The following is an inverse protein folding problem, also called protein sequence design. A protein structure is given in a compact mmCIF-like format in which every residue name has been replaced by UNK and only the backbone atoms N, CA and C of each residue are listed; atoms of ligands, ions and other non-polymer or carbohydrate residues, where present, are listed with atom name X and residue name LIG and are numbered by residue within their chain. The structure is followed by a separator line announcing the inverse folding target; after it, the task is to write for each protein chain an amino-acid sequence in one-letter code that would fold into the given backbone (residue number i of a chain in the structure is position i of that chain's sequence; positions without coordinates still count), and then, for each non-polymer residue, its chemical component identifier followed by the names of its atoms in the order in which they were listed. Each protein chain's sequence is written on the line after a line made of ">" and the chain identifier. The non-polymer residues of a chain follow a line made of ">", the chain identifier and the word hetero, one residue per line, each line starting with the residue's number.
data_IF_723809532482
#
_entry.id   IF_723809532482
#
_cell.length_a   1.000
_cell.length_b   1.000
_cell.length_c   1.000
_cell.angle_alpha   90.00
_cell.angle_beta   90.00
_cell.angle_gamma   90.00
#
_symmetry.space_group_name_H-M   'P 1'
#
loop_
_entity.id
_entity.type
_entity.pdbx_description
1 polymer ?
#
# COMPACT_ATOMS: atom_id res chain seq x y z
N UNK A 1 23.69 32.98 39.31
CA UNK A 1 23.01 31.77 39.84
C UNK A 1 22.33 31.78 38.67
N UNK A 2 22.75 31.16 37.73
CA UNK A 2 22.12 30.57 36.57
C UNK A 2 22.31 28.76 36.30
N UNK A 3 21.25 28.16 36.65
CA UNK A 3 20.92 26.73 36.49
C UNK A 3 19.50 26.93 35.50
N UNK A 4 20.17 26.79 33.90
CA UNK A 4 19.26 25.99 33.43
C UNK A 4 18.17 25.90 32.84
N UNK A 5 17.25 26.69 32.24
CA UNK A 5 15.68 26.14 31.51
C UNK A 5 16.25 25.13 30.46
N UNK A 6 17.10 25.02 30.27
CA UNK A 6 17.36 23.58 29.54
C UNK A 6 17.19 22.20 29.76
N UNK A 7 17.50 22.48 31.39
CA UNK A 7 17.27 21.15 32.01
C UNK A 7 16.10 20.43 31.96
N UNK A 8 15.06 21.53 32.06
CA UNK A 8 13.64 21.27 32.35
C UNK A 8 12.83 20.71 31.25
N UNK A 9 13.19 21.36 30.11
CA UNK A 9 12.66 21.36 28.65
C UNK A 9 13.03 19.88 28.40
N UNK A 10 14.63 19.72 28.05
CA UNK A 10 15.20 17.65 28.49
C UNK A 10 14.46 16.99 29.17
N UNK A 11 14.16 17.19 30.33
CA UNK A 11 13.40 16.62 31.18
C UNK A 11 11.93 16.11 30.74
N UNK A 12 11.05 17.53 30.06
CA UNK A 12 9.95 17.20 30.26
C UNK A 12 9.88 16.33 29.31
N UNK A 13 11.09 16.56 27.84
CA UNK A 13 10.48 15.60 26.10
C UNK A 13 10.87 14.19 26.37
N UNK A 14 11.83 13.98 27.56
CA UNK A 14 12.34 12.48 27.83
C UNK A 14 10.98 12.15 28.61
N UNK A 15 10.06 12.48 29.51
CA UNK A 15 9.01 12.21 29.83
C UNK A 15 7.61 11.64 28.74
N UNK A 16 7.37 12.82 28.05
CA UNK A 16 6.83 12.58 27.21
C UNK A 16 7.06 11.73 25.56
N UNK A 17 8.41 11.11 25.89
CA UNK A 17 9.03 10.08 24.99
C UNK A 17 8.47 8.53 25.24
N UNK A 18 9.12 8.70 26.94
CA UNK A 18 8.74 7.68 27.86
C UNK A 18 7.66 7.26 27.78
N UNK A 19 6.45 8.31 27.97
CA UNK A 19 5.46 7.90 28.06
C UNK A 19 4.22 7.63 26.59
N UNK A 20 5.03 7.99 25.25
CA UNK A 20 4.70 7.35 23.85
C UNK A 20 5.33 6.04 23.80
N UNK A 21 6.62 5.87 24.47
CA UNK A 21 6.97 4.90 24.36
C UNK A 21 6.43 3.37 25.29
N UNK A 22 5.73 3.94 26.31
CA UNK A 22 5.47 3.38 27.23
C UNK A 22 4.07 2.69 26.75
N UNK A 23 2.86 3.74 25.74
CA UNK A 23 1.45 3.79 25.17
C UNK A 23 1.98 2.79 24.16
N UNK A 24 3.09 3.07 23.40
CA UNK A 24 3.23 2.05 22.19
C UNK A 24 3.67 0.12 22.35
N UNK A 25 4.25 0.21 23.74
CA UNK A 25 4.95 -1.09 24.06
C UNK A 25 3.35 -1.95 24.89
N UNK A 26 2.85 -0.71 25.41
CA UNK A 26 1.18 -1.44 25.35
C UNK A 26 0.26 -1.87 24.46
N UNK A 27 0.81 -1.11 23.32
CA UNK A 27 -0.07 -1.20 22.06
C UNK A 27 0.39 -2.79 21.31
N UNK A 28 1.67 -3.16 22.00
CA UNK A 28 2.46 -3.73 21.11
C UNK A 28 1.92 -4.98 22.17
N UNK A 29 2.19 -5.03 23.28
CA UNK A 29 2.02 -6.17 24.40
C UNK A 29 0.21 -6.48 24.22
N UNK A 30 -0.77 -5.99 23.29
CA UNK A 30 -1.89 -6.02 23.05
C UNK A 30 -2.44 -6.43 21.87
N UNK A 31 -1.73 -6.37 20.97
CA UNK A 31 -1.32 -6.91 19.71
C UNK A 31 -0.63 -8.35 19.84
N UNK A 32 0.46 -9.11 20.44
CA UNK A 32 0.98 -9.91 20.75
C UNK A 32 0.12 -10.80 21.04
N UNK A 33 -0.38 -10.42 22.37
CA UNK A 33 -1.44 -10.98 23.10
C UNK A 33 -2.83 -11.20 22.58
N UNK A 34 -3.14 -11.00 21.21
CA UNK A 34 -4.42 -11.42 20.18
C UNK A 34 -3.78 -12.12 19.07
N UNK A 35 -2.72 -12.22 18.96
CA UNK A 35 -2.08 -13.33 18.11
C UNK A 35 -2.91 -14.77 18.64
N UNK A 36 -3.22 -15.51 17.77
CA UNK A 36 -3.63 -17.13 18.20
C UNK A 36 -2.18 -18.23 18.38
N UNK A 37 -2.31 -18.37 19.66
CA UNK A 37 -1.40 -19.30 19.69
C UNK A 37 -1.46 -20.84 19.08
N UNK A 38 -0.34 -21.06 18.37
CA UNK A 38 -0.16 -22.60 18.04
C UNK A 38 -0.53 -23.56 18.58
N UNK A 39 -1.52 -24.49 18.77
CA UNK A 39 -1.73 -25.99 19.07
C UNK A 39 -0.19 -26.58 19.76
N UNK A 40 -0.42 -27.09 21.18
CA UNK A 40 0.95 -28.03 21.19
C UNK A 40 0.68 -29.52 19.86
N UNK A 41 2.01 -29.33 19.37
CA UNK A 41 2.42 -30.79 18.51
C UNK A 41 2.46 -32.15 19.67
N UNK A 42 2.16 -33.02 19.33
CA UNK A 42 2.28 -34.09 20.25
C UNK A 42 3.91 -34.85 20.04
N UNK A 43 4.44 -34.91 21.03
CA UNK A 43 5.32 -35.10 21.26
C UNK A 43 5.56 -36.69 20.52
N UNK A 44 6.66 -37.01 19.96
CA UNK A 44 6.83 -38.53 19.71
C UNK A 44 7.75 -39.32 21.30
N UNK A 45 7.34 -40.06 21.08
CA UNK A 45 8.06 -41.49 22.57
C UNK A 45 9.70 -41.24 22.31
N UNK A 46 10.28 -41.39 23.43
CA UNK A 46 12.08 -41.94 23.57
C UNK A 46 11.89 -43.54 23.81
N UNK A 47 12.56 -43.92 23.58
CA UNK A 47 13.56 -45.27 23.80
C UNK A 47 14.40 -44.87 24.47
N UNK A 48 15.11 -45.56 26.35
CA UNK A 48 15.70 -45.52 27.03
C UNK A 48 17.34 -45.78 26.40
N UNK A 49 17.93 -45.07 26.42
CA UNK A 49 19.50 -45.63 26.61
C UNK A 49 20.14 -45.59 27.90
N UNK A 50 20.84 -46.30 28.53
CA UNK A 50 21.61 -46.58 29.76
C UNK A 50 22.90 -45.21 29.91
N UNK A 51 22.89 -44.77 31.22
CA UNK A 51 24.15 -44.08 31.43
C UNK A 51 25.80 -44.67 31.45
N UNK A 52 26.58 -44.64 30.47
CA UNK A 52 27.88 -44.55 30.73
C UNK A 52 28.61 -42.94 31.21
N UNK A 53 28.65 -43.04 32.61
CA UNK A 53 29.99 -42.17 33.06
C UNK A 53 31.27 -41.98 32.42
N UNK A 54 31.03 -41.13 32.02
CA UNK A 54 33.30 -40.59 31.62
C UNK A 54 32.94 -38.98 31.77
N UNK A 55 34.14 -38.81 32.90
CA UNK A 55 34.32 -37.35 33.02
C UNK A 55 35.42 -37.24 32.80
N UNK A 56 35.83 -36.37 31.71
CA UNK A 56 36.74 -35.37 31.85
C UNK A 56 37.04 -34.49 31.10
N UNK A 57 37.65 -33.17 31.69
CA UNK A 57 38.46 -32.18 30.88
C UNK A 57 37.33 -30.85 30.24
N UNK A 58 37.04 -30.33 31.46
CA UNK A 58 36.32 -28.80 30.90
C UNK A 58 37.80 -27.64 30.10
N UNK A 59 37.40 -27.61 28.74
CA UNK A 59 37.73 -26.49 27.91
C UNK A 59 36.79 -25.09 28.59
N UNK A 60 38.10 -24.05 28.61
CA UNK A 60 37.31 -22.67 28.94
C UNK A 60 36.01 -22.68 27.90
N UNK A 61 35.08 -21.30 28.38
CA UNK A 61 34.52 -21.32 27.41
C UNK A 61 34.54 -20.54 25.99
N UNK A 62 35.42 -20.71 25.47
CA UNK A 62 34.87 -19.95 23.82
C UNK A 62 33.47 -19.55 23.69
N UNK A 63 33.44 -18.77 23.26
CA UNK A 63 32.48 -17.87 23.33
C UNK A 63 31.85 -18.07 21.96
N UNK A 64 30.57 -19.02 21.86
CA UNK A 64 30.07 -19.74 20.99
C UNK A 64 29.57 -18.44 20.04
N UNK A 65 29.86 -18.17 19.37
CA UNK A 65 29.38 -16.89 18.27
C UNK A 65 28.10 -17.91 18.09
N UNK A 66 27.30 -16.84 18.62
CA UNK A 66 25.97 -17.41 17.95
C UNK A 66 25.50 -17.54 16.72
N UNK A 67 25.46 -18.30 15.97
CA UNK A 67 25.08 -18.37 14.47
C UNK A 67 24.56 -16.89 14.23
N UNK A 68 24.85 -16.42 13.09
CA UNK A 68 24.58 -14.90 12.29
C UNK A 68 23.46 -15.86 11.84
N UNK A 69 22.52 -16.08 11.58
CA UNK A 69 21.24 -16.09 10.51
C UNK A 69 21.34 -14.62 9.96
N UNK A 70 22.37 -14.17 9.40
CA UNK A 70 22.43 -13.20 8.38
C UNK A 70 20.97 -13.32 7.43
N UNK A 71 19.80 -12.26 7.66
CA UNK A 71 19.02 -12.69 7.29
C UNK A 71 19.56 -12.09 5.48
N UNK A 72 18.78 -12.10 4.14
CA UNK A 72 19.17 -11.78 3.38
C UNK A 72 19.00 -9.66 3.28
N UNK A 73 20.34 -9.02 2.64
CA UNK A 73 20.32 -8.21 2.03
C UNK A 73 19.99 -8.52 1.03
N UNK A 74 19.62 -7.25 0.44
CA UNK A 74 19.79 -7.28 -1.31
C UNK A 74 19.83 -8.64 -2.09
N UNK A 75 19.02 -9.04 -1.69
CA UNK A 75 18.26 -10.40 -2.38
C UNK A 75 17.09 -9.61 -3.42
N UNK A 76 16.56 -8.23 -2.16
CA UNK A 76 15.46 -7.07 -2.98
C UNK A 76 16.03 -6.36 -4.37
N UNK A 77 16.89 -7.31 -4.70
CA UNK A 77 16.91 -6.72 -6.44
C UNK A 77 17.87 -8.07 -6.95
N UNK A 78 17.68 -9.36 -6.62
CA UNK A 78 17.50 -10.68 -7.95
C UNK A 78 17.71 -10.64 -9.21
N UNK A 79 17.95 -9.34 -9.69
CA UNK A 79 17.50 -8.89 -11.07
C UNK A 79 16.27 -8.17 -10.79
N UNK A 80 15.84 -7.03 -11.78
CA UNK A 80 15.02 -7.17 -12.77
C UNK A 80 14.74 -8.43 -13.76
N UNK A 81 13.60 -9.16 -13.57
CA UNK A 81 13.86 -10.49 -13.79
C UNK A 81 14.04 -11.36 -15.55
N UNK A 82 15.40 -10.67 -15.49
CA UNK A 82 15.91 -10.40 -17.01
C UNK A 82 15.09 -9.39 -17.63
N UNK A 83 14.49 -8.38 -17.09
CA UNK A 83 13.94 -7.34 -17.39
C UNK A 83 14.77 -6.28 -18.00
N UNK A 84 14.50 -5.76 -19.06
CA UNK A 84 15.82 -4.49 -19.45
C UNK A 84 15.97 -3.29 -19.16
N UNK A 85 14.38 -3.20 -18.63
CA UNK A 85 14.33 -1.48 -17.93
C UNK A 85 15.27 -1.62 -16.66
N UNK A 86 15.39 0.05 -16.48
CA UNK A 86 16.25 0.59 -15.24
C UNK A 86 15.62 0.33 -13.76
N UNK A 87 16.33 -0.42 -12.74
CA UNK A 87 15.51 -0.03 -11.60
C UNK A 87 16.51 0.71 -10.60
N UNK A 88 16.00 2.04 -10.14
CA UNK A 88 16.90 3.48 -10.13
C UNK A 88 16.07 3.26 -8.03
N UNK A 89 17.15 2.84 -7.11
CA UNK A 89 17.51 3.56 -6.18
C UNK A 89 17.06 5.13 -5.43
N UNK A 90 16.62 6.17 -4.96
CA UNK A 90 16.79 7.10 -4.45
C UNK A 90 16.24 7.59 -3.29
N UNK A 91 16.47 8.58 -2.52
CA UNK A 91 15.90 9.38 -1.87
C UNK A 91 15.11 11.23 -2.04
N UNK A 92 13.86 10.84 -1.31
CA UNK A 92 13.17 12.14 -2.16
C UNK A 92 13.48 12.80 -0.49
N UNK A 93 13.59 14.54 -0.57
CA UNK A 93 13.42 15.12 0.58
C UNK A 93 12.33 16.30 0.38
N UNK A 94 11.07 16.31 0.86
CA UNK A 94 10.83 17.74 0.80
C UNK A 94 11.09 18.79 1.12
N UNK A 95 10.87 19.67 0.17
CA UNK A 95 11.96 20.99 0.17
C UNK A 95 11.02 21.93 1.19
N UNK A 96 12.24 22.60 2.16
CA UNK A 96 11.64 23.55 3.00
C UNK A 96 12.82 23.91 4.27
N UNK A 97 13.05 24.90 4.81
CA UNK A 97 13.81 25.90 5.43
C UNK A 97 14.20 24.59 7.01
N UNK A 98 13.15 24.19 7.24
CA UNK A 98 13.76 23.75 8.65
C UNK A 98 14.77 21.95 8.67
N UNK A 99 15.08 21.94 9.91
CA UNK A 99 16.24 20.61 10.26
C UNK A 99 15.51 19.30 9.71
N UNK A 100 16.62 18.49 9.48
CA UNK A 100 16.55 16.94 8.72
C UNK A 100 15.62 16.01 9.51
N UNK A 101 14.23 15.64 10.03
CA UNK A 101 13.60 14.96 10.43
C UNK A 101 13.46 13.87 9.54
N UNK A 102 12.96 12.73 10.19
CA UNK A 102 12.90 11.90 9.43
C UNK A 102 11.28 11.87 8.43
N UNK A 103 10.57 12.16 9.11
CA UNK A 103 9.30 13.08 8.37
C UNK A 103 9.32 13.71 7.37
N UNK A 104 10.28 14.44 6.52
CA UNK A 104 10.68 15.18 5.59
C UNK A 104 11.22 14.15 4.45
N UNK A 105 11.97 12.97 4.40
CA UNK A 105 12.51 11.86 3.77
C UNK A 105 12.09 11.11 3.57
N UNK A 106 11.62 10.33 2.61
CA UNK A 106 11.08 9.22 1.91
C UNK A 106 12.44 8.57 0.61
N UNK A 107 12.65 7.37 1.11
CA UNK A 107 13.60 6.12 0.03
C UNK A 107 12.42 5.84 -0.55
N UNK A 108 12.64 5.76 -2.02
CA UNK A 108 11.69 5.34 -2.89
C UNK A 108 12.59 4.35 -3.97
N UNK A 109 12.03 3.60 -4.95
CA UNK A 109 12.59 3.35 -5.97
C UNK A 109 11.44 3.30 -7.58
N UNK A 110 12.59 3.85 -8.58
CA UNK A 110 11.89 3.72 -10.22
C UNK A 110 11.88 3.20 -10.64
N UNK A 111 10.58 2.49 -11.63
CA UNK A 111 11.51 1.37 -12.55
C UNK A 111 10.94 2.02 -13.50
N UNK A 112 12.11 2.29 -14.82
CA UNK A 112 11.74 2.69 -16.08
C UNK A 112 11.71 1.65 -17.16
N UNK A 113 10.62 1.27 -18.31
CA UNK A 113 10.69 0.04 -18.99
C UNK A 113 11.88 0.68 -20.11
N UNK A 114 12.68 -0.86 -20.82
CA UNK A 114 13.53 -0.28 -21.87
C UNK A 114 13.06 0.04 -23.08
N UNK A 115 12.04 -0.61 -23.50
CA UNK A 115 11.16 -1.06 -24.88
C UNK A 115 11.20 0.27 -24.68
N UNK A 116 10.85 1.54 -24.84
CA UNK A 116 10.64 2.91 -24.87
C UNK A 116 11.17 4.16 -25.35
N UNK A 117 11.57 3.96 -26.72
CA UNK A 117 12.62 4.84 -27.39
C UNK A 117 12.68 6.29 -26.43
N UNK A 118 14.23 6.69 -26.21
CA UNK A 118 14.09 7.98 -25.47
C UNK A 118 14.61 9.16 -26.04
N UNK A 119 13.93 10.16 -25.88
CA UNK A 119 14.32 11.70 -26.46
C UNK A 119 15.68 11.87 -26.77
N UNK A 120 16.18 12.49 -27.96
CA UNK A 120 17.57 13.04 -28.39
C UNK A 120 18.22 13.55 -27.34
N UNK A 121 19.63 13.33 -26.97
CA UNK A 121 20.22 13.88 -26.02
C UNK A 121 20.18 13.70 -24.61
N UNK A 122 18.37 12.74 -24.25
CA UNK A 122 18.64 12.89 -22.64
C UNK A 122 18.43 11.13 -22.44
N UNK A 123 19.39 10.76 -21.97
CA UNK A 123 19.33 9.26 -21.30
C UNK A 123 18.11 9.42 -20.11
N UNK A 124 17.13 8.29 -20.47
CA UNK A 124 16.13 8.27 -19.30
C UNK A 124 14.83 9.25 -19.77
N UNK A 125 14.45 9.55 -20.35
CA UNK A 125 13.71 10.56 -20.79
C UNK A 125 12.74 9.97 -21.88
N UNK A 126 11.69 9.64 -21.87
CA UNK A 126 11.04 8.92 -22.78
C UNK A 126 10.41 9.23 -24.22
N UNK A 127 10.77 9.55 -25.27
CA UNK A 127 10.11 10.25 -26.80
C UNK A 127 8.91 10.82 -26.52
N UNK A 128 7.70 9.59 -25.72
CA UNK A 128 6.29 10.12 -25.56
C UNK A 128 5.90 9.51 -23.81
N UNK A 129 5.43 10.80 -23.03
CA UNK A 129 5.18 10.59 -21.92
C UNK A 129 4.95 9.37 -21.33
N UNK A 130 5.51 8.86 -20.60
CA UNK A 130 4.95 7.41 -19.90
C UNK A 130 4.20 7.98 -18.72
N UNK A 131 3.18 6.75 -19.15
CA UNK A 131 1.70 6.87 -17.64
C UNK A 131 2.91 6.45 -16.21
N UNK A 132 2.30 6.37 -15.16
CA UNK A 132 3.16 6.38 -13.90
C UNK A 132 2.08 5.69 -13.10
N UNK A 133 2.71 4.27 -12.55
CA UNK A 133 1.65 3.74 -11.29
C UNK A 133 2.65 3.79 -10.52
N UNK A 134 2.56 4.46 -9.32
CA UNK A 134 3.15 4.63 -7.87
C UNK A 134 2.21 3.15 -7.19
N UNK A 135 2.84 2.50 -6.24
CA UNK A 135 2.62 1.33 -5.82
C UNK A 135 3.02 1.62 -4.27
N UNK A 136 2.36 1.15 -3.17
CA UNK A 136 2.45 1.37 -1.46
C UNK A 136 2.81 -0.14 -1.30
N UNK A 137 3.24 -0.48 -0.73
CA UNK A 137 3.38 -1.59 0.00
C UNK A 137 2.61 -1.43 1.34
N UNK A 138 2.34 -3.34 1.69
CA UNK A 138 1.77 -3.34 2.85
C UNK A 138 2.75 -3.45 3.50
N UNK A 139 1.91 -3.64 4.91
CA UNK A 139 2.71 -3.62 6.37
C UNK A 139 4.14 -4.91 6.17
N UNK A 140 4.82 -5.24 6.90
CA UNK A 140 5.88 -6.08 6.81
C UNK A 140 6.83 -5.90 5.33
N UNK A 141 6.33 -5.77 4.71
CA UNK A 141 6.72 -5.76 3.13
C UNK A 141 7.98 -4.54 3.01
N UNK A 142 8.50 -3.95 1.96
CA UNK A 142 9.17 -3.06 1.58
C UNK A 142 8.94 -3.32 -0.05
N UNK A 143 9.09 -1.86 -0.64
CA UNK A 143 8.98 -1.11 -2.41
C UNK A 143 9.93 -2.55 -2.89
N UNK A 144 10.78 -3.01 -2.56
CA UNK A 144 11.10 -4.37 -3.43
C UNK A 144 10.26 -5.60 -3.45
N UNK A 145 10.45 -5.89 -2.23
CA UNK A 145 9.28 -7.31 -2.06
C UNK A 145 7.63 -7.02 -3.02
N UNK A 146 7.02 -5.92 -2.56
CA UNK A 146 6.04 -5.70 -3.27
C UNK A 146 6.35 -5.66 -5.10
N UNK A 147 7.51 -4.91 -5.25
CA UNK A 147 7.96 -4.77 -6.75
C UNK A 147 7.57 -5.98 -7.29
N UNK A 148 8.39 -6.84 -6.61
CA UNK A 148 8.97 -8.32 -6.72
C UNK A 148 7.85 -9.25 -7.04
N UNK A 149 6.51 -9.40 -6.36
CA UNK A 149 5.66 -9.92 -5.45
C UNK A 149 4.49 -9.60 -6.86
N UNK A 150 4.15 -8.31 -6.59
CA UNK A 150 2.74 -8.08 -7.58
C UNK A 150 3.06 -7.49 -9.21
N UNK A 151 4.36 -8.02 -9.68
CA UNK A 151 4.72 -8.44 -10.62
C UNK A 151 4.37 -7.50 -11.59
N UNK A 152 4.76 -5.76 -11.25
CA UNK A 152 4.19 -4.84 -11.75
C UNK A 152 4.92 -4.21 -12.44
N UNK A 153 6.53 -4.30 -12.50
CA UNK A 153 7.66 -3.97 -13.18
C UNK A 153 7.26 -4.75 -14.72
N UNK A 154 6.96 -6.36 -14.54
CA UNK A 154 6.78 -7.16 -15.50
C UNK A 154 6.18 -6.67 -16.80
N UNK A 155 4.70 -5.86 -16.00
CA UNK A 155 3.48 -5.61 -16.85
C UNK A 155 3.79 -4.15 -17.55
N UNK A 156 4.68 -3.65 -16.61
CA UNK A 156 5.23 -2.26 -17.05
C UNK A 156 6.25 -2.25 -18.32
N UNK A 157 7.00 -3.05 -18.69
CA UNK A 157 7.89 -3.57 -19.49
C UNK A 157 6.81 -3.87 -20.79
N UNK A 158 5.60 -4.70 -20.94
CA UNK A 158 4.94 -5.29 -21.96
C UNK A 158 3.98 -3.89 -22.47
N UNK A 159 3.65 -2.89 -21.32
CA UNK A 159 2.32 -1.99 -21.01
C UNK A 159 2.89 -0.03 -21.52
N UNK A 160 4.29 -0.28 -21.39
CA UNK A 160 5.14 0.75 -21.55
C UNK A 160 4.65 2.12 -20.40
N UNK A 161 4.73 1.53 -19.15
CA UNK A 161 4.28 2.76 -17.98
C UNK A 161 5.60 2.56 -16.97
N UNK A 162 5.72 3.95 -16.77
CA UNK A 162 6.96 3.81 -14.85
C UNK A 162 6.20 3.46 -13.86
N UNK A 163 6.65 2.64 -12.97
CA UNK A 163 6.66 2.45 -11.47
C UNK A 163 7.33 3.10 -10.42
N UNK A 164 6.19 3.50 -9.54
CA UNK A 164 7.22 4.54 -8.20
C UNK A 164 7.01 3.52 -7.16
N UNK A 165 7.69 3.45 -6.33
CA UNK A 165 7.27 2.67 -4.85
C UNK A 165 8.26 3.33 -3.53
N UNK A 166 7.29 3.99 -3.46
CA UNK A 166 7.46 5.01 -2.22
C UNK A 166 7.84 3.84 -0.91
N UNK A 167 9.31 3.89 0.08
CA UNK A 167 9.31 2.86 1.05
C UNK A 167 9.49 3.70 2.30
N UNK A 168 8.28 3.25 3.23
CA UNK A 168 8.15 3.77 4.77
C UNK A 168 9.45 3.16 5.31
N UNK A 169 9.90 4.00 6.61
CA UNK A 169 10.95 3.32 7.25
C UNK A 169 11.01 2.31 8.15
N UNK A 170 11.58 1.76 8.48
CA UNK A 170 11.71 0.98 9.77
C UNK A 170 11.95 1.88 11.22
N UNK A 171 12.82 3.36 11.00
CA UNK A 171 12.50 4.25 12.22
C UNK A 171 11.40 4.94 12.18
N UNK A 172 10.51 4.65 11.60
CA UNK A 172 8.81 5.53 11.76
C UNK A 172 8.34 4.46 12.01
N UNK A 173 7.83 3.02 11.60
CA UNK A 173 7.10 1.85 12.06
C UNK A 173 8.17 0.93 12.02
N UNK A 174 8.30 -0.01 13.14
CA UNK A 174 9.21 -0.99 13.51
C UNK A 174 8.60 -2.16 11.92
N UNK A 175 7.56 -2.46 11.70
CA UNK A 175 6.79 -3.21 10.94
C UNK A 175 6.78 -2.42 9.04
N UNK A 176 7.40 -1.03 9.28
CA UNK A 176 7.08 -0.42 8.05
C UNK A 176 5.61 -0.16 7.63
N UNK A 177 4.95 -0.29 8.23
CA UNK A 177 3.60 0.24 8.31
C UNK A 177 3.63 1.55 7.83
N UNK A 178 2.35 1.57 6.76
CA UNK A 178 1.91 2.88 6.61
C UNK A 178 0.43 3.44 7.63
N UNK A 179 0.59 4.47 8.54
CA UNK A 179 -0.04 4.99 9.75
C UNK A 179 -1.15 5.63 9.01
N UNK A 180 -2.08 5.29 8.00
CA UNK A 180 -3.17 5.36 7.67
C UNK A 180 -4.51 6.17 8.47
N UNK A 181 -4.79 5.04 9.52
CA UNK A 181 -5.70 5.90 10.46
C UNK A 181 -4.89 7.24 10.76
N UNK A 182 -4.00 7.29 11.28
CA UNK A 182 -3.92 9.00 11.84
C UNK A 182 -4.90 10.01 11.07
N UNK A 183 -5.25 10.87 12.45
CA UNK A 183 -5.82 12.24 11.59
C UNK A 183 -5.66 13.04 10.71
N UNK A 184 -4.07 13.12 11.20
CA UNK A 184 -3.24 14.19 10.33
C UNK A 184 -3.11 13.58 8.63
N UNK A 185 -3.14 12.15 8.66
CA UNK A 185 -2.73 11.59 7.47
C UNK A 185 -3.85 11.67 6.75
N UNK A 186 -5.39 10.75 7.35
CA UNK A 186 -6.90 11.33 6.71
C UNK A 186 -6.82 13.03 6.14
N UNK A 187 -6.67 14.11 6.84
CA UNK A 187 -6.76 15.14 6.06
C UNK A 187 -5.06 15.60 4.62
N UNK A 188 -4.41 14.70 4.65
CA UNK A 188 -3.60 15.09 3.68
C UNK A 188 -2.30 15.11 3.97
N UNK A 189 -2.08 15.09 5.44
CA UNK A 189 -0.52 15.60 5.75
C UNK A 189 0.49 14.47 6.57
N UNK A 190 1.46 14.33 6.90
CA UNK A 190 2.52 13.69 7.02
C UNK A 190 2.60 12.51 5.55
N UNK A 191 3.20 11.24 5.85
CA UNK A 191 3.34 10.89 4.38
C UNK A 191 2.72 11.10 3.46
N UNK A 192 1.42 11.41 3.36
CA UNK A 192 0.41 11.74 1.89
C UNK A 192 1.23 13.42 1.41
N UNK A 193 2.02 14.06 1.65
CA UNK A 193 2.53 15.05 1.20
C UNK A 193 3.92 14.80 0.79
N UNK A 194 4.59 14.03 1.49
CA UNK A 194 6.34 13.74 0.84
C UNK A 194 5.70 13.16 -0.02
N UNK A 195 4.79 12.07 -0.53
CA UNK A 195 4.67 11.05 -1.41
C UNK A 195 4.12 12.12 -2.78
N UNK A 196 3.12 12.81 -2.52
CA UNK A 196 2.77 13.70 -3.72
C UNK A 196 3.49 14.68 -4.07
N UNK A 197 4.44 15.32 -3.55
CA UNK A 197 5.63 16.27 -3.76
C UNK A 197 6.36 15.01 -4.71
N UNK A 198 6.80 14.11 -4.24
CA UNK A 198 7.60 12.52 -4.89
C UNK A 198 7.27 12.61 -6.54
N UNK A 199 5.74 12.41 -6.01
CA UNK A 199 5.38 12.51 -7.61
C UNK A 199 5.59 13.05 -8.59
N UNK A 200 5.30 14.39 -8.29
CA UNK A 200 5.31 15.57 -9.12
C UNK A 200 6.86 15.77 -9.41
N UNK A 201 7.66 15.78 -8.62
CA UNK A 201 9.24 15.68 -8.60
C UNK A 201 9.86 14.50 -9.43
N UNK A 202 9.18 13.44 -9.43
CA UNK A 202 9.61 11.94 -10.13
C UNK A 202 8.74 12.55 -12.35
N UNK A 203 7.67 12.88 -12.19
CA UNK A 203 6.84 13.06 -13.80
C UNK A 203 7.68 14.33 -14.30
N UNK A 204 8.29 15.42 -13.37
CA UNK A 204 8.57 16.69 -13.79
C UNK A 204 10.19 15.79 -14.45
N UNK A 205 11.04 15.38 -13.66
CA UNK A 205 12.19 14.86 -14.07
C UNK A 205 12.29 14.09 -15.30
N UNK A 206 11.63 12.92 -15.02
CA UNK A 206 11.66 11.69 -16.43
C UNK A 206 10.78 12.09 -17.39
N UNK A 207 9.74 13.33 -17.93
CA UNK A 207 9.02 13.73 -18.89
C UNK A 207 7.81 12.80 -18.58
N UNK A 208 7.15 12.60 -17.17
CA UNK A 208 6.32 11.31 -17.00
C UNK A 208 4.81 12.32 -17.44
N UNK A 209 3.85 11.45 -18.19
CA UNK A 209 2.47 11.77 -18.32
C UNK A 209 2.00 11.87 -17.03
N UNK A 210 1.43 13.21 -16.53
CA UNK A 210 0.71 13.89 -15.47
C UNK A 210 -0.52 13.68 -15.66
N UNK A 211 -1.44 13.32 -16.89
CA UNK A 211 -3.05 12.89 -17.21
C UNK A 211 -2.57 11.66 -16.61
N UNK A 212 -1.85 11.01 -17.18
CA UNK A 212 -2.01 9.48 -16.74
C UNK A 212 -1.01 8.97 -15.65
N UNK A 213 -1.45 9.45 -14.56
CA UNK A 213 -0.85 9.17 -13.02
C UNK A 213 -2.02 8.07 -12.07
N UNK A 214 -1.34 7.50 -11.93
CA UNK A 214 -2.22 6.09 -11.09
C UNK A 214 -1.54 5.97 -9.58
N UNK A 215 -2.33 5.39 -8.37
CA UNK A 215 -1.72 4.97 -7.30
C UNK A 215 -2.26 3.79 -7.05
N UNK A 216 -1.88 2.45 -6.16
CA UNK A 216 -2.34 1.32 -5.70
C UNK A 216 -1.32 0.97 -4.62
N UNK A 217 -2.02 -0.25 -4.22
CA UNK A 217 -1.70 -0.32 -3.01
C UNK A 217 -2.04 -2.00 -2.03
N UNK A 218 -1.45 -2.47 -1.22
CA UNK A 218 -2.33 -3.92 -0.54
C UNK A 218 -2.45 -2.78 0.89
N UNK A 219 -3.27 -3.52 1.20
CA UNK A 219 -3.46 -3.47 3.00
C UNK A 219 -3.26 -2.24 3.57
N UNK A 220 -2.43 -1.91 4.87
CA UNK A 220 -2.14 -0.09 4.88
C UNK A 220 -1.66 0.36 3.56
N UNK A 221 -0.91 -0.01 2.73
CA UNK A 221 -0.75 0.62 1.58
C UNK A 221 -1.85 1.11 0.66
N UNK A 222 -2.83 0.33 0.12
CA UNK A 222 -4.22 0.47 -0.36
C UNK A 222 -4.74 1.29 0.53
N UNK A 223 -4.82 1.28 1.82
CA UNK A 223 -5.62 2.51 2.45
C UNK A 223 -4.90 4.16 2.16
N UNK A 224 -3.79 3.89 2.53
CA UNK A 224 -3.15 4.96 2.11
C UNK A 224 -3.26 5.65 0.53
N UNK A 225 -2.95 4.43 -0.55
CA UNK A 225 -3.54 4.83 -2.15
C UNK A 225 -4.83 5.79 -2.30
N UNK A 226 -6.19 5.00 -1.34
CA UNK A 226 -7.33 5.66 -1.67
C UNK A 226 -6.89 7.36 -0.78
N UNK A 227 -6.71 7.47 0.51
CA UNK A 227 -6.43 8.95 0.81
C UNK A 227 -5.38 9.67 0.33
N UNK A 228 -4.20 9.57 -0.67
CA UNK A 228 -3.83 10.09 -1.31
C UNK A 228 -4.11 10.16 -2.59
N UNK A 229 -4.91 9.47 -3.25
CA UNK A 229 -5.90 10.01 -4.35
C UNK A 229 -7.00 10.54 -3.92
N UNK A 230 -7.42 10.78 -2.86
CA UNK A 230 -8.89 11.68 -2.37
C UNK A 230 -8.36 13.16 -1.96
N UNK A 231 -7.31 12.96 -1.11
CA UNK A 231 -6.43 14.33 -0.97
C UNK A 231 -5.69 14.96 -2.18
N UNK A 232 -5.38 14.38 -3.07
CA UNK A 232 -4.71 14.89 -4.65
C UNK A 232 -5.04 14.76 -5.66
N UNK A 233 -6.21 15.20 -5.63
CA UNK A 233 -7.36 14.66 -6.70
C UNK A 233 -6.97 14.84 -8.39
N UNK A 234 -6.35 16.28 -8.23
CA UNK A 234 -5.37 16.64 -9.62
C UNK A 234 -4.02 15.61 -9.89
N UNK A 235 -3.68 14.58 -9.15
CA UNK A 235 -2.38 14.40 -9.29
C UNK A 235 -2.87 13.04 -9.82
N UNK A 236 -3.48 12.42 -9.71
CA UNK A 236 -4.21 10.99 -9.83
C UNK A 236 -5.21 10.78 -10.26
N UNK A 237 -5.33 9.73 -11.80
CA UNK A 237 -6.39 9.94 -12.87
C UNK A 237 -7.15 8.69 -12.08
N UNK A 238 -7.08 7.56 -11.20
CA UNK A 238 -7.61 6.19 -10.75
C UNK A 238 -6.90 6.06 -9.81
N UNK A 239 -7.63 5.03 -8.61
CA UNK A 239 -6.71 4.71 -7.48
C UNK A 239 -7.12 3.00 -7.50
N UNK A 240 -5.99 2.18 -7.33
CA UNK A 240 -6.60 0.67 -7.37
C UNK A 240 -6.04 0.13 -5.44
N UNK A 241 -7.14 0.03 -4.98
CA UNK A 241 -6.84 -0.94 -3.72
C UNK A 241 -7.18 -2.64 -3.71
N UNK A 242 -5.66 -3.43 -2.96
CA UNK A 242 -5.76 -4.45 -2.87
C UNK A 242 -6.08 -4.69 -1.01
N UNK A 243 -7.10 -5.32 -0.64
CA UNK A 243 -7.38 -5.90 0.71
C UNK A 243 -7.46 -4.28 1.55
N UNK A 244 -8.02 -3.09 1.07
CA UNK A 244 -8.21 -2.56 1.71
C UNK A 244 -9.04 -2.20 2.91
N UNK A 245 -9.12 -1.43 4.04
CA UNK A 245 -9.57 -0.85 5.07
C UNK A 245 -10.37 0.19 4.68
N UNK A 246 -11.66 0.26 5.44
CA UNK A 246 -12.39 1.65 5.09
C UNK A 246 -11.28 2.82 5.75
N UNK A 247 -11.46 3.99 5.23
CA UNK A 247 -11.04 5.14 4.91
C UNK A 247 -12.17 6.60 6.06
N UNK A 248 -11.52 7.35 6.61
CA UNK A 248 -12.12 8.60 7.62
C UNK A 248 -12.87 7.96 8.94
N UNK A 249 -12.83 6.81 8.79
CA UNK A 249 -13.28 6.22 10.06
C UNK A 249 -12.54 6.04 11.70
N UNK A 250 -11.21 6.07 11.47
CA UNK A 250 -10.08 5.84 12.30
C UNK A 250 -9.54 6.93 12.50
N UNK A 251 -8.76 6.92 13.64
CA UNK A 251 -7.87 7.65 14.54
C UNK A 251 -6.57 7.76 15.56
N UNK A 252 -6.54 6.09 15.54
CA UNK A 252 -5.88 5.46 16.76
C UNK A 252 -5.40 4.00 15.80
N UNK A 253 -4.86 3.56 16.36
CA UNK A 253 -3.56 2.08 16.09
C UNK A 253 -5.23 0.61 17.11
N UNK A 254 -6.20 1.04 17.55
CA UNK A 254 -6.96 0.43 18.19
C UNK A 254 -8.46 1.02 17.15
N UNK A 255 -8.68 1.68 16.75
CA UNK A 255 -10.15 1.88 16.05
C UNK A 255 -9.45 1.63 14.90
N UNK A 256 -8.22 1.48 13.96
CA UNK A 256 -7.46 0.95 13.09
C UNK A 256 -8.16 -0.50 12.82
N UNK A 257 -7.42 -1.55 14.12
CA UNK A 257 -7.88 -2.97 13.91
C UNK A 257 -9.17 -3.30 13.86
N UNK A 258 -10.24 -2.33 14.77
CA UNK A 258 -11.23 -2.96 15.04
C UNK A 258 -12.16 -2.76 13.62
N UNK A 259 -11.62 -1.46 12.57
CA UNK A 259 -12.05 -1.13 11.26
C UNK A 259 -11.51 -2.36 10.34
N UNK A 260 -10.41 -2.96 10.73
CA UNK A 260 -9.93 -3.96 9.65
C UNK A 260 -10.36 -5.39 9.64
N UNK A 261 -10.99 -5.74 11.53
CA UNK A 261 -11.88 -6.79 11.75
C UNK A 261 -13.29 -6.75 11.53
N UNK A 262 -14.19 -5.56 11.34
CA UNK A 262 -15.32 -5.31 11.71
C UNK A 262 -16.15 -4.24 10.72
N UNK A 263 -15.15 -3.95 10.13
CA UNK A 263 -15.72 -1.95 9.07
C UNK A 263 -15.98 -1.31 9.92
N UNK A 264 -16.20 -0.12 9.38
CA UNK A 264 -17.34 0.70 10.54
C UNK A 264 -19.32 0.26 10.45
N UNK A 265 -19.20 -0.20 11.96
CA UNK A 265 -20.65 0.03 11.98
C UNK A 265 -21.54 0.74 11.67
N UNK A 266 -21.19 2.70 11.87
CA UNK A 266 -22.11 3.47 11.28
C UNK A 266 -21.63 4.74 10.49
N UNK A 267 -20.39 5.03 10.86
CA UNK A 267 -19.36 6.14 10.61
C UNK A 267 -18.83 5.95 8.71
N UNK A 268 -18.86 5.02 7.90
CA UNK A 268 -18.45 5.08 6.90
C UNK A 268 -18.58 5.69 5.95
N UNK A 269 -20.11 5.61 5.74
CA UNK A 269 -20.85 6.76 4.30
C UNK A 269 -20.93 8.20 5.12
N UNK A 270 -20.75 8.17 6.73
CA UNK A 270 -21.11 9.79 6.91
C UNK A 270 -19.73 10.19 6.47
N UNK A 271 -18.49 9.70 6.60
CA UNK A 271 -17.25 9.95 6.44
C UNK A 271 -16.82 10.40 4.67
N UNK A 272 -17.69 9.52 4.30
CA UNK A 272 -17.65 9.65 2.28
C UNK A 272 -18.30 10.81 2.35
N UNK A 273 -19.23 11.15 2.81
CA UNK A 273 -20.64 12.22 2.49
C UNK A 273 -19.55 13.49 3.25
N UNK A 274 -18.66 13.51 4.05
CA UNK A 274 -18.33 14.65 4.89
C UNK A 274 -16.98 15.24 3.86
N UNK A 275 -16.09 14.42 3.20
CA UNK A 275 -15.27 13.99 2.45
C UNK A 275 -15.71 14.98 1.40
N UNK A 276 -16.93 14.67 0.72
CA UNK A 276 -17.21 14.48 -0.51
C UNK A 276 -17.79 16.12 -0.59
N UNK A 277 -19.04 16.67 0.71
CA UNK A 277 -19.41 17.67 1.29
C UNK A 277 -18.56 18.97 1.29
N UNK A 278 -17.25 18.68 1.67
CA UNK A 278 -16.24 18.97 1.94
C UNK A 278 -15.64 20.13 0.42
N UNK A 279 -15.70 19.42 0.01
CA UNK A 279 -15.08 19.58 -1.78
C UNK A 279 -16.36 19.49 -2.92
N UNK A 280 -16.99 20.05 -3.16
CA UNK A 280 -17.96 20.27 -3.86
C UNK A 280 -17.25 20.21 -5.56
N UNK A 281 -16.54 20.64 -5.46
CA UNK A 281 -15.61 20.61 -7.02
C UNK A 281 -14.80 19.16 -7.11
N UNK A 282 -14.82 17.99 -6.38
CA UNK A 282 -14.24 17.26 -6.48
C UNK A 282 -14.76 16.37 -7.80
N UNK A 283 -13.94 15.96 -8.84
CA UNK A 283 -14.05 15.47 -10.28
C UNK A 283 -14.36 13.88 -9.94
N UNK A 284 -14.56 13.39 -9.13
CA UNK A 284 -14.52 11.74 -8.62
C UNK A 284 -12.96 11.51 -8.74
N UNK A 285 -13.08 9.85 -8.05
CA UNK A 285 -11.92 9.41 -8.26
C UNK A 285 -12.72 7.68 -8.78
N UNK A 286 -11.83 7.56 -9.86
CA UNK A 286 -12.13 5.68 -10.34
C UNK A 286 -11.44 5.51 -9.76
N UNK A 287 -11.49 4.35 -9.05
CA UNK A 287 -10.82 3.01 -7.86
C UNK A 287 -11.63 1.90 -8.68
N UNK A 288 -10.80 0.54 -8.05
CA UNK A 288 -10.70 -0.75 -8.45
C UNK A 288 -10.61 -1.21 -7.14
N UNK A 289 -11.30 -2.01 -6.43
CA UNK A 289 -11.35 -2.96 -5.19
C UNK A 289 -10.24 -4.21 -5.83
N UNK A 290 -10.27 -4.94 -4.71
CA UNK A 290 -10.14 -6.51 -5.26
C UNK A 290 -9.52 -6.69 -3.74
N UNK A 291 -10.19 -7.92 -3.27
CA UNK A 291 -10.29 -8.50 -1.76
C UNK A 291 -10.26 -9.91 -2.03
N UNK A 292 -10.03 -10.65 -1.07
CA UNK A 292 -9.92 -11.59 -0.47
C UNK A 292 -11.45 -12.33 0.27
N UNK A 293 -12.26 -13.55 0.17
CA UNK A 293 -13.13 -13.64 0.47
C UNK A 293 -12.88 -13.90 2.37
N UNK A 294 -11.50 -15.05 2.28
CA UNK A 294 -10.76 -15.29 3.38
C UNK A 294 -9.56 -14.63 4.18
N UNK A 295 -10.01 -13.67 3.78
CA UNK A 295 -8.96 -12.17 4.57
C UNK A 295 -8.83 -11.94 5.66
N UNK A 296 -8.33 -12.43 6.64
CA UNK A 296 -8.39 -12.71 8.37
C UNK A 296 -8.00 -11.57 8.53
N UNK A 297 -7.52 -10.56 7.98
CA UNK A 297 -6.30 -9.57 8.02
C UNK A 297 -7.35 -8.38 8.06
N UNK A 298 -7.69 -8.29 6.93
CA UNK A 298 -8.40 -6.73 6.60
C UNK A 298 -10.08 -7.70 5.96
N UNK A 299 -11.04 -7.45 6.49
CA UNK A 299 -11.98 -8.72 6.81
C UNK A 299 -12.79 -7.93 5.31
N UNK A 300 -13.38 -8.94 4.68
CA UNK A 300 -14.03 -8.39 3.24
C UNK A 300 -15.29 -7.25 3.42
N UNK A 301 -15.95 -7.37 4.47
CA UNK A 301 -16.44 -6.21 5.12
C UNK A 301 -15.91 -4.78 4.40
N UNK A 302 -14.63 -4.56 4.78
CA UNK A 302 -14.25 -3.50 4.41
C UNK A 302 -14.09 -3.02 3.21
N UNK A 303 -14.04 -4.29 2.15
CA UNK A 303 -14.37 -4.06 0.83
C UNK A 303 -16.04 -3.68 0.16
N UNK A 304 -17.14 -4.52 0.75
CA UNK A 304 -18.30 -3.49 0.42
C UNK A 304 -18.42 -2.15 0.99
N UNK A 305 -18.02 -1.78 1.91
CA UNK A 305 -18.33 -0.67 2.78
C UNK A 305 -17.27 0.50 1.48
N UNK A 306 -16.16 -0.14 1.53
CA UNK A 306 -15.36 1.20 1.12
C UNK A 306 -15.67 1.15 -0.83
N UNK A 307 -16.79 0.17 -0.93
CA UNK A 307 -16.99 0.44 -2.76
C UNK A 307 -18.50 1.14 -2.21
N UNK A 308 -18.84 1.17 -1.09
CA UNK A 308 -20.42 2.45 -0.55
C UNK A 308 -19.52 3.26 -0.51
N UNK A 309 -17.82 3.65 0.26
CA UNK A 309 -17.59 5.36 0.35
C UNK A 309 -17.11 5.63 -1.08
N UNK A 310 -16.72 4.56 -2.26
CA UNK A 310 -16.77 5.20 -3.84
C UNK A 310 -17.77 5.50 -4.47
N UNK A 311 -19.13 4.95 -4.16
CA UNK A 311 -20.07 5.22 -4.62
C UNK A 311 -20.84 6.77 -4.15
N UNK A 312 -20.21 6.80 -3.06
CA UNK A 312 -21.11 8.37 -2.42
C UNK A 312 -20.24 9.20 -3.10
N UNK A 313 -18.44 9.21 -3.02
CA UNK A 313 -17.54 9.90 -3.60
C UNK A 313 -18.09 10.32 -5.26
N UNK A 314 -18.34 9.23 -5.72
CA UNK A 314 -18.16 9.71 -7.48
C UNK A 314 -19.46 9.42 -8.02
N UNK A 315 -20.88 9.50 -6.88
CA UNK A 315 -22.11 9.72 -7.22
C UNK A 315 -22.46 11.31 -8.36
N UNK A 316 -21.67 12.47 -7.82
CA UNK A 316 -22.02 13.52 -8.92
C UNK A 316 -21.87 12.90 -10.57
N UNK A 317 -20.36 11.97 -10.52
CA UNK A 317 -20.23 11.80 -11.93
C UNK A 317 -20.80 10.65 -12.70
N UNK A 318 -21.21 9.72 -11.44
CA UNK A 318 -21.94 8.77 -11.69
C UNK A 318 -23.00 9.38 -12.23
N UNK A 319 -24.48 10.36 -11.83
CA UNK A 319 -25.44 10.67 -12.05
C UNK A 319 -25.50 11.48 -13.02
N UNK A 320 -24.40 12.58 -13.37
CA UNK A 320 -24.62 13.90 -14.53
C UNK A 320 -24.19 13.19 -16.22
N UNK A 321 -24.04 11.54 -15.82
CA UNK A 321 -23.64 11.18 -17.26
C UNK A 321 -24.86 10.24 -17.32
N UNK A 322 -26.17 10.38 -16.83
CA UNK A 322 -27.46 9.54 -16.84
C UNK A 322 -27.94 10.65 -17.68
N UNK A 323 -27.77 10.67 -19.21
CA UNK A 323 -28.82 11.49 -19.91
C UNK A 323 -29.56 10.69 -20.55
N UNK A 324 -31.08 10.78 -19.62
CA UNK A 324 -32.29 9.79 -20.45
C UNK A 324 -32.21 8.40 -20.17
N UNK A 325 -31.06 7.68 -19.22
CA UNK A 325 -31.19 6.51 -19.37
C UNK A 325 -30.22 5.88 -17.71
N UNK A 326 -30.84 5.42 -16.82
CA UNK A 326 -30.82 5.39 -15.79
C UNK A 326 -29.11 5.33 -15.48
N UNK A 327 -28.19 5.81 -14.45
CA UNK A 327 -27.02 4.96 -14.41
C UNK A 327 -26.90 3.62 -14.28
N UNK A 328 -26.54 2.73 -15.22
CA UNK A 328 -26.91 1.30 -15.54
C UNK A 328 -25.43 1.06 -14.32
N UNK A 329 -25.96 0.52 -13.33
CA UNK A 329 -25.49 -0.13 -12.20
C UNK A 329 -25.52 -1.85 -13.22
N UNK A 330 -24.65 -1.84 -14.19
CA UNK A 330 -24.37 -3.34 -14.45
C UNK A 330 -23.49 -3.78 -13.69
N UNK A 331 -24.20 -4.70 -13.05
CA UNK A 331 -24.00 -6.20 -11.94
C UNK A 331 -23.48 -6.85 -13.32
N UNK A 332 -21.94 -6.90 -14.15
CA UNK A 332 -21.69 -7.60 -14.81
C UNK A 332 -21.93 -8.88 -14.59
N UNK A 333 -22.66 -10.47 -15.07
CA UNK A 333 -22.49 -11.55 -13.98
C UNK A 333 -21.40 -11.91 -14.06
N UNK A 334 -21.58 -12.92 -12.87
CA UNK A 334 -20.20 -13.35 -12.06
C UNK A 334 -19.56 -14.00 -13.45
N UNK A 335 -18.10 -13.52 -13.52
CA UNK A 335 -17.11 -14.06 -14.47
C UNK A 335 -16.44 -15.14 -13.46
N UNK A 336 -16.86 -16.12 -13.43
CA UNK A 336 -16.00 -17.53 -12.67
C UNK A 336 -15.25 -17.57 -13.12
N UNK A 337 -14.07 -16.61 -13.45
CA UNK A 337 -12.94 -16.51 -14.10
C UNK A 337 -11.90 -17.46 -13.01
N UNK A 338 -11.37 -18.89 -13.41
CA UNK A 338 -10.91 -19.36 -12.83
C UNK A 338 -10.30 -20.29 -13.44
N UNK A 339 -9.10 -20.75 -13.08
CA UNK A 339 -8.91 -22.60 -14.17
C UNK A 339 -8.97 -23.83 -13.49
N UNK A 340 -9.33 -23.21 -11.71
CA UNK A 340 -9.78 -24.51 -10.64
C UNK A 340 -10.99 -23.65 -9.91
N UNK A 341 -11.64 -24.08 -9.74
CA UNK A 341 -12.80 -23.57 -8.47
C UNK A 341 -12.20 -23.02 -7.73
N UNK A 342 -11.22 -23.47 -6.94
CA UNK A 342 -10.32 -22.40 -5.65
C UNK A 342 -9.86 -21.02 -6.25
N UNK A 343 -10.43 -20.16 -5.74
CA UNK A 343 -9.58 -18.54 -6.21
C UNK A 343 -10.46 -18.38 -7.61
N UNK A 344 -11.82 -18.68 -7.97
CA UNK A 344 -13.17 -18.07 -8.58
C UNK A 344 -12.72 -16.75 -8.09
N UNK A 345 -13.59 -15.43 -9.42
CA UNK A 345 -13.68 -14.38 -8.92
C UNK A 345 -15.31 -13.86 -8.90
N UNK A 346 -15.53 -12.71 -8.51
CA UNK A 346 -16.72 -12.03 -9.06
C UNK A 346 -16.71 -10.18 -8.79
N UNK A 347 -16.75 -9.91 -10.05
CA UNK A 347 -16.78 -8.68 -10.44
C UNK A 347 -18.13 -7.89 -10.36
N UNK A 348 -18.38 -6.73 -9.68
CA UNK A 348 -19.36 -5.51 -10.10
C UNK A 348 -18.37 -4.25 -10.33
N UNK A 349 -19.15 -4.03 -11.32
CA UNK A 349 -18.98 -2.67 -11.65
C UNK A 349 -19.64 -1.20 -11.84
N UNK A 350 -19.56 -0.34 -11.59
CA UNK A 350 -20.29 0.62 -11.47
C UNK A 350 -19.74 1.83 -13.35
N UNK A 351 -20.68 2.32 -14.23
CA UNK A 351 -20.31 3.10 -14.97
C UNK A 351 -20.48 4.43 -14.69
N UNK A 352 -20.09 5.38 -15.68
CA UNK A 352 -20.56 6.75 -16.22
C UNK A 352 -20.38 6.42 -17.65
N UNK A 353 -21.45 6.58 -18.21
CA UNK A 353 -21.81 5.96 -19.34
C UNK A 353 -20.84 4.55 -19.93
N UNK A 354 -19.78 4.63 -20.80
CA UNK A 354 -19.02 3.10 -20.95
C UNK A 354 -18.43 3.43 -20.28
N UNK A 355 -17.53 4.53 -19.44
CA UNK A 355 -16.55 4.48 -18.88
C UNK A 355 -16.92 4.01 -17.55
N UNK A 356 -15.84 2.52 -17.15
CA UNK A 356 -15.83 2.30 -15.79
C UNK A 356 -15.85 2.88 -14.86
N UNK A 357 -15.85 3.51 -13.68
CA UNK A 357 -15.90 4.37 -12.35
C UNK A 357 -15.38 3.75 -11.36
N UNK A 358 -16.17 2.55 -11.05
CA UNK A 358 -15.72 1.73 -9.42
C UNK A 358 -15.65 0.25 -10.89
N UNK A 359 -14.98 -0.54 -9.72
CA UNK A 359 -14.50 -1.92 -10.11
C UNK A 359 -14.44 -2.60 -8.73
N UNK A 360 -15.05 -3.30 -7.94
CA UNK A 360 -15.01 -4.60 -6.94
C UNK A 360 -15.09 -5.89 -7.43
N UNK A 361 -13.76 -6.64 -7.35
CA UNK A 361 -13.79 -7.78 -7.14
C UNK A 361 -13.44 -8.53 -5.82
N UNK A 362 -14.45 -9.82 -5.67
CA UNK A 362 -14.39 -10.36 -4.48
C UNK A 362 -13.26 -11.43 -5.18
N UNK A 363 -12.62 -12.33 -4.60
CA UNK A 363 -11.99 -13.54 -5.07
C UNK A 363 -12.06 -14.72 -3.90
N UNK A 364 -13.20 -15.98 -4.29
CA UNK A 364 -12.75 -17.07 -3.16
C UNK A 364 -11.97 -17.50 -2.50
N UNK A 365 -11.83 -17.88 -1.65
CA UNK A 365 -10.78 -18.34 -1.47
C UNK A 365 -9.08 -17.85 -0.70
N UNK A 366 -9.29 -16.25 -1.46
CA UNK A 366 -7.58 -15.65 -1.26
C UNK A 366 -7.73 -15.19 0.43
N UNK A 367 -6.54 -15.01 0.82
CA UNK A 367 -6.36 -14.47 2.24
C UNK A 367 -5.81 -13.54 1.80
N UNK A 368 -5.11 -12.70 2.84
CA UNK A 368 -4.33 -11.40 2.73
C UNK A 368 -3.26 -11.27 1.80
N UNK A 369 -3.48 -11.28 0.77
CA UNK A 369 -2.43 -11.80 -0.35
C UNK A 369 -2.77 -11.03 -1.70
N UNK A 370 -1.58 -10.48 -2.32
CA UNK A 370 -1.71 -10.10 -3.20
C UNK A 370 -2.05 -10.92 -4.61
N UNK A 371 -3.10 -11.10 -4.97
CA UNK A 371 -4.05 -11.91 -6.12
C UNK A 371 -3.02 -11.84 -7.54
N UNK A 372 -2.88 -13.24 -8.06
CA UNK A 372 -1.48 -13.15 -9.00
C UNK A 372 -0.43 -13.12 -8.96
N UNK A 373 0.01 -13.01 -7.92
CA UNK A 373 1.42 -12.72 -7.44
C UNK A 373 2.50 -13.62 -7.29
N UNK A 374 3.43 -13.07 -6.95
CA UNK A 374 4.63 -13.92 -7.00
C UNK A 374 4.87 -14.95 -5.32
N UNK A 375 4.31 -16.30 -5.39
CA UNK A 375 4.31 -16.97 -4.31
C UNK A 375 6.01 -17.21 -3.88
N UNK A 376 6.73 -16.78 -4.25
CA UNK A 376 8.19 -17.07 -3.86
C UNK A 376 8.25 -15.46 -2.54
N UNK A 377 7.56 -14.64 -2.67
CA UNK A 377 7.26 -13.85 -1.51
C UNK A 377 6.39 -13.56 -1.13
N UNK A 378 6.22 -13.04 0.24
CA UNK A 378 5.29 -12.81 1.45
C UNK A 378 4.06 -12.34 0.70
N UNK A 379 2.75 -12.40 1.20
CA UNK A 379 1.39 -11.65 1.19
C UNK A 379 1.29 -12.14 -0.57
N UNK A 380 1.32 -12.61 -1.18
CA UNK A 380 1.27 -13.11 -2.78
C UNK A 380 0.70 -14.26 -2.59
N UNK A 381 -0.31 -14.60 -3.67
CA UNK A 381 -1.17 -16.08 -4.00
C UNK A 381 -1.12 -15.44 -5.66
N UNK A 382 -0.55 -16.72 -5.77
CA UNK A 382 -0.59 -16.85 -7.58
C UNK A 382 -1.42 -17.72 -8.15
N UNK A 383 -2.70 -18.31 -7.04
CA UNK A 383 -4.10 -18.30 -8.12
C UNK A 383 -4.91 -17.21 -7.74
N UNK A 384 -5.67 -17.44 -8.84
CA UNK A 384 -7.01 -16.12 -8.89
C UNK A 384 -6.84 -15.42 -9.86
N UNK A 385 -7.83 -13.85 -10.08
CA UNK A 385 -7.35 -13.23 -10.81
C UNK A 385 -5.78 -12.81 -11.30
N UNK A 386 -4.85 -11.87 -12.30
CA UNK A 386 -4.14 -11.06 -12.19
C UNK A 386 -4.69 -9.95 -11.50
N UNK A 387 -4.45 -9.61 -10.49
CA UNK A 387 -4.77 -8.27 -9.71
C UNK A 387 -3.49 -6.69 -10.65
N UNK A 388 -2.87 -6.90 -11.03
CA UNK A 388 -1.91 -6.18 -11.69
C UNK A 388 -1.96 -5.94 -12.93
N UNK A 389 -2.41 -7.12 -13.50
CA UNK A 389 -3.17 -6.72 -14.95
C UNK A 389 -4.63 -6.37 -15.00
N UNK A 390 -5.70 -6.28 -13.74
CA UNK A 390 -6.88 -5.23 -14.02
C UNK A 390 -6.89 -4.29 -13.30
N UNK A 391 -5.98 -3.90 -12.48
CA UNK A 391 -5.76 -2.57 -11.94
C UNK A 391 -4.89 -2.18 -12.97
N UNK A 392 -3.91 -1.85 -14.46
CA UNK A 392 -3.57 -2.01 -15.14
C UNK A 392 -4.76 -0.98 -16.36
N UNK A 393 -5.39 -2.52 -16.89
CA UNK A 393 -6.67 -2.48 -17.37
C UNK A 393 -7.64 -1.04 -17.28
N UNK A 394 -7.87 -1.50 -15.82
CA UNK A 394 -9.05 -0.09 -15.30
C UNK A 394 -8.73 0.81 -15.71
N UNK A 395 -6.89 1.25 -14.68
CA UNK A 395 -6.38 2.46 -14.97
C UNK A 395 -6.08 3.17 -16.22
N UNK A 396 -6.17 2.45 -17.61
CA UNK A 396 -5.46 2.71 -18.90
C UNK A 396 -7.20 3.74 -19.50
N UNK A 397 -8.45 3.48 -18.85
CA UNK A 397 -9.47 3.99 -19.28
C UNK A 397 -9.52 5.85 -18.79
N UNK A 398 -8.52 6.11 -17.50
CA UNK A 398 -8.59 6.66 -16.64
C UNK A 398 -7.57 7.86 -17.35
N UNK A 399 -8.03 9.39 -17.40
CA UNK A 399 -6.76 10.48 -17.16
C UNK A 399 -7.52 11.33 -16.37
N UNK A 400 -6.68 12.14 -15.95
CA UNK A 400 -6.80 13.71 -15.10
C UNK A 400 -6.22 14.53 -16.12
N UNK A 401 -7.14 15.71 -16.37
CA UNK A 401 -6.88 16.32 -16.72
C UNK A 401 -5.76 17.53 -16.40
N UNK A 402 -4.45 17.97 -16.35
CA UNK A 402 -3.46 18.70 -15.80
C UNK A 402 -4.02 19.80 -15.11
N UNK A 403 -3.47 20.04 -14.14
CA UNK A 403 -3.67 21.40 -12.87
C UNK A 403 -2.83 22.14 -13.77
N UNK A 404 -2.97 23.05 -14.55
CA UNK A 404 -2.49 23.87 -14.67
C UNK A 404 -1.94 24.61 -13.53
N UNK A 405 -0.39 25.08 -13.65
CA UNK A 405 -0.03 25.40 -12.70
C UNK A 405 -0.52 27.58 -12.35
N UNK A 406 -0.57 27.68 -10.93
CA UNK A 406 -1.20 28.79 -10.69
C UNK A 406 -0.28 30.02 -10.91
N UNK A 407 -0.66 30.92 -12.16
CA UNK A 407 0.26 31.79 -12.42
C UNK A 407 0.60 32.45 -11.63
#
# INVERSE_FOLDING_TARGET
>A
MAKSLSSLWLKSMRRVSKAQQAQQAQGLRLFESMLPKAAPAKKPRRPKLKLLKLVAAVPEPVAKAAPKTRRPTAAQARAAAGLPGTWRKAWFTLPGDGLWTDTRRMLYWLYLPAGVPCAPGVSDTPAKPLPLVVMLHGCQQTAADFAAGSRMNQLAERKGFAVLYPQQSSTADAHRCWHWYKRATQKGEGDIGVIAAMVAQVQQKHGLDTSRTYVAGLSAGAALAAILALRHPGLFAAVGMHSAPVFGTTHSPFSAYRAMQHGSASSYGAAAREFAGAQPQFPGMPAILIHGNDDSVVRRVNADQLAEQFEIINGPVLTQSASREEPALRRCPERRGGRKPRHAYQTSTWYAGRKPQLVKCDVDALGHAWSGGDVSVKFNEPQGPDATLMMWTFFSYHRREPVAPET
#
